data_IF_491069961394
#
_entry.id   IF_491069961394
#
_cell.length_a   1.000
_cell.length_b   1.000
_cell.length_c   1.000
_cell.angle_alpha   90.00
_cell.angle_beta   90.00
_cell.angle_gamma   90.00
#
_symmetry.space_group_name_H-M   'P 1'
#
loop_
_entity.id
_entity.type
_entity.pdbx_description
1 polymer ?
#
# COMPACT_ATOMS: atom_id res chain seq x y z
N UNK A 1 -8.77 -18.81 5.75
CA UNK A 1 -8.34 -17.15 5.13
C UNK A 1 -7.82 -16.41 6.24
N UNK A 2 -6.75 -15.81 6.42
CA UNK A 2 -5.85 -14.88 7.68
C UNK A 2 -5.60 -14.14 6.91
N UNK A 3 -6.21 -13.48 8.02
CA UNK A 3 -6.70 -11.96 8.06
C UNK A 3 -5.45 -11.29 8.49
N UNK A 4 -4.48 -10.34 7.96
CA UNK A 4 -2.95 -9.80 8.41
C UNK A 4 -2.75 -8.85 7.99
N UNK A 5 -1.34 -8.13 8.74
CA UNK A 5 -0.92 -7.41 7.88
C UNK A 5 0.79 -7.67 7.17
N UNK A 6 1.08 -7.81 6.28
CA UNK A 6 1.97 -8.35 5.96
C UNK A 6 2.95 -7.10 4.90
N UNK A 7 4.21 -6.87 5.11
CA UNK A 7 4.63 -5.86 4.75
C UNK A 7 6.48 -5.70 4.86
N UNK A 8 7.23 -4.84 4.24
CA UNK A 8 8.54 -4.67 3.73
C UNK A 8 9.15 -3.63 3.92
N UNK A 9 10.10 -3.47 4.09
CA UNK A 9 10.47 -1.51 4.08
C UNK A 9 9.70 -0.89 2.88
N UNK A 10 9.32 -1.12 1.76
CA UNK A 10 8.92 -0.21 0.67
C UNK A 10 7.42 -0.69 0.48
N UNK A 11 6.55 -1.92 1.13
CA UNK A 11 5.68 -1.94 0.74
C UNK A 11 4.94 -2.55 1.78
N UNK A 12 3.74 -1.97 1.73
CA UNK A 12 2.57 -2.55 3.09
C UNK A 12 1.27 -3.35 2.35
N UNK A 13 0.83 -4.03 3.02
CA UNK A 13 -0.66 -5.26 2.57
C UNK A 13 -1.26 -5.47 3.89
N UNK A 14 -2.36 -5.00 3.92
CA UNK A 14 -3.43 -5.38 5.00
C UNK A 14 -4.71 -5.92 4.44
N UNK A 15 -5.54 -7.02 4.98
CA UNK A 15 -6.57 -7.11 4.66
C UNK A 15 -7.71 -7.13 5.96
N UNK A 16 -8.47 -6.61 5.55
CA UNK A 16 -9.60 -5.89 6.62
C UNK A 16 -10.85 -6.41 6.45
N UNK A 17 -11.61 -6.72 7.37
CA UNK A 17 -13.40 -7.09 7.02
C UNK A 17 -13.52 -5.71 6.97
N UNK A 18 -14.44 -5.65 5.76
CA UNK A 18 -15.11 -4.18 5.08
C UNK A 18 -16.08 -4.02 4.05
N UNK A 19 -17.33 -4.87 4.55
CA UNK A 19 -18.72 -5.19 4.26
C UNK A 19 -19.24 -3.89 3.93
N UNK A 20 -19.54 -4.44 2.39
CA UNK A 20 -20.31 -3.28 1.48
C UNK A 20 -21.69 -3.40 1.48
N UNK A 21 -22.83 -2.15 1.98
CA UNK A 21 -24.32 -2.48 1.81
C UNK A 21 -24.29 -2.09 0.42
N UNK A 22 -23.29 -1.72 -0.59
CA UNK A 22 -23.99 -1.73 -1.71
C UNK A 22 -22.71 -2.41 -2.42
N UNK A 23 -22.14 -3.69 -2.28
CA UNK A 23 -21.73 -4.05 -3.46
C UNK A 23 -22.19 -5.10 -3.91
N UNK A 24 -22.03 -5.77 -5.14
CA UNK A 24 -22.85 -6.59 -5.58
C UNK A 24 -21.85 -8.10 -5.30
N UNK A 25 -22.03 -8.67 -5.05
CA UNK A 25 -21.53 -10.14 -4.60
C UNK A 25 -21.71 -10.79 -6.21
N UNK A 26 -20.52 -11.54 -6.67
CA UNK A 26 -19.78 -12.03 -7.59
C UNK A 26 -19.47 -13.51 -7.40
N UNK A 27 -19.94 -14.67 -8.29
CA UNK A 27 -19.00 -15.99 -8.42
C UNK A 27 -17.47 -15.23 -8.17
N UNK A 28 -16.54 -16.27 -7.17
CA UNK A 28 -15.46 -16.38 -7.85
C UNK A 28 -14.62 -16.33 -8.96
N UNK A 29 -14.07 -15.58 -9.55
CA UNK A 29 -13.56 -15.95 -10.98
C UNK A 29 -14.39 -15.04 -11.84
N UNK A 30 -15.30 -14.53 -11.63
CA UNK A 30 -15.87 -13.87 -12.46
C UNK A 30 -15.26 -12.69 -12.72
N UNK A 31 -15.16 -11.88 -14.25
CA UNK A 31 -14.27 -10.51 -14.50
C UNK A 31 -15.69 -9.88 -14.51
N UNK A 32 -16.17 -9.18 -13.52
CA UNK A 32 -16.99 -8.20 -13.31
C UNK A 32 -16.39 -6.60 -12.82
N UNK A 33 -15.96 -5.66 -14.18
CA UNK A 33 -15.55 -4.51 -13.67
C UNK A 33 -16.32 -4.07 -12.21
N UNK A 34 -15.67 -3.00 -11.34
CA UNK A 34 -16.03 -2.15 -11.00
C UNK A 34 -16.40 -2.62 -9.17
N UNK A 35 -17.25 -2.23 -8.53
CA UNK A 35 -17.54 -2.68 -7.22
C UNK A 35 -17.95 -4.05 -6.71
N UNK A 36 -17.58 -5.00 -7.99
CA UNK A 36 -18.20 -6.70 -7.62
C UNK A 36 -17.35 -6.87 -6.65
N UNK A 37 -17.83 -8.09 -5.67
CA UNK A 37 -17.06 -8.56 -4.15
C UNK A 37 -17.33 -10.34 -4.65
N UNK A 38 -16.42 -10.67 -4.29
CA UNK A 38 -16.86 -12.00 -3.48
C UNK A 38 -16.67 -12.53 -2.41
N UNK A 39 -16.30 -11.45 -1.52
CA UNK A 39 -16.31 -11.72 0.00
C UNK A 39 -16.25 -10.20 0.91
N UNK A 40 -16.36 -10.05 2.04
CA UNK A 40 -16.88 -8.99 2.79
C UNK A 40 -15.15 -8.38 3.42
N UNK A 41 -14.05 -9.48 3.12
CA UNK A 41 -12.76 -9.22 3.10
C UNK A 41 -12.05 -8.61 1.84
N UNK A 42 -11.56 -7.02 2.06
CA UNK A 42 -10.97 -6.01 1.45
C UNK A 42 -9.14 -6.19 1.59
N UNK A 43 -8.81 -6.31 0.62
CA UNK A 43 -7.02 -6.40 1.06
C UNK A 43 -6.50 -4.74 0.37
N UNK A 44 -5.84 -4.03 0.97
CA UNK A 44 -5.57 -2.70 0.83
C UNK A 44 -3.76 -2.94 0.89
N UNK A 45 -3.52 -2.21 0.20
CA UNK A 45 -1.41 -2.21 -0.16
C UNK A 45 -1.31 -0.81 -0.03
N UNK A 46 -0.03 -0.86 -0.07
CA UNK A 46 0.96 0.71 -0.33
C UNK A 46 1.76 -0.24 -1.04
N UNK A 47 2.36 0.90 -1.51
CA UNK A 47 4.12 0.55 -2.52
C UNK A 47 4.48 2.00 -3.01
N UNK A 48 5.54 2.26 -3.16
CA UNK A 48 6.01 3.11 -4.64
C UNK A 48 6.03 2.69 -5.68
N UNK A 49 4.98 2.93 -6.68
CA UNK A 49 5.35 2.95 -8.06
C UNK A 49 6.30 3.00 -8.85
N UNK A 50 6.79 1.70 -9.34
CA UNK A 50 8.03 1.80 -10.23
C UNK A 50 7.58 2.15 -11.41
N UNK A 51 8.37 3.38 -12.24
CA UNK A 51 7.77 3.48 -13.56
C UNK A 51 8.41 2.59 -14.75
N UNK A 52 9.32 1.40 -14.32
CA UNK A 52 9.74 0.88 -15.12
C UNK A 52 9.20 -0.53 -15.51
N UNK A 53 7.76 -0.81 -14.39
CA UNK A 53 7.53 -2.40 -14.54
C UNK A 53 6.02 -1.88 -15.44
N UNK A 54 5.68 -1.26 -15.73
CA UNK A 54 4.32 -0.93 -16.41
C UNK A 54 4.96 -0.34 -17.99
N UNK A 55 3.89 -0.96 -18.74
CA UNK A 55 4.84 -0.26 -20.47
C UNK A 55 3.96 0.41 -21.18
N UNK A 56 3.35 1.58 -20.09
CA UNK A 56 2.87 2.54 -19.93
C UNK A 56 3.79 3.53 -18.90
N UNK A 57 4.53 4.74 -19.11
CA UNK A 57 4.84 5.37 -18.70
C UNK A 57 4.17 6.43 -17.39
N UNK A 58 3.84 5.85 -16.58
CA UNK A 58 3.01 6.02 -15.40
C UNK A 58 4.27 6.34 -14.44
N UNK A 59 4.15 8.33 -13.82
CA UNK A 59 4.90 8.32 -13.16
C UNK A 59 5.02 7.50 -12.06
N UNK A 60 6.47 7.62 -10.86
CA UNK A 60 6.66 6.90 -10.04
C UNK A 60 5.84 7.67 -9.07
N UNK A 61 5.66 7.34 -7.97
CA UNK A 61 4.69 7.94 -7.01
C UNK A 61 4.08 6.81 -5.75
N UNK A 62 3.15 7.41 -4.94
CA UNK A 62 2.82 5.96 -4.13
C UNK A 62 1.26 5.59 -4.68
N UNK A 63 1.63 4.61 -4.96
CA UNK A 63 0.19 4.04 -5.68
C UNK A 63 -0.02 2.56 -4.53
N UNK A 64 -1.74 2.71 -4.33
CA UNK A 64 -2.66 2.54 -3.19
C UNK A 64 -3.48 0.92 -4.20
N UNK A 65 -3.12 -0.10 -3.36
CA UNK A 65 -4.00 -1.42 -4.03
C UNK A 65 -5.18 -1.48 -3.42
N UNK A 66 -5.94 -1.65 -4.22
CA UNK A 66 -7.21 -2.09 -3.24
C UNK A 66 -8.16 -2.95 -4.26
N UNK A 67 -8.66 -4.08 -3.50
CA UNK A 67 -9.19 -5.24 -3.79
C UNK A 67 -9.82 -5.83 -3.26
N UNK A 68 -10.85 -7.33 -3.51
CA UNK A 68 -11.30 -8.64 -2.61
C UNK A 68 -10.48 -9.59 -2.80
N UNK A 69 -10.77 -9.89 -1.11
CA UNK A 69 -8.90 -10.59 -0.97
C UNK A 69 -9.50 -12.14 -1.81
N UNK A 70 -10.41 -12.37 -1.89
CA UNK A 70 -10.34 -13.79 -2.71
C UNK A 70 -10.10 -13.57 -4.08
N UNK A 71 -10.76 -12.36 -4.89
CA UNK A 71 -10.18 -12.09 -5.80
C UNK A 71 -8.57 -11.79 -6.05
N UNK A 72 -8.15 -11.29 -5.81
CA UNK A 72 -6.63 -11.37 -5.63
C UNK A 72 -5.98 -12.46 -5.25
N UNK A 73 -6.51 -13.36 -4.04
CA UNK A 73 -5.98 -14.49 -3.64
C UNK A 73 -5.51 -15.79 -5.02
N UNK A 74 -7.05 -15.72 -6.31
CA UNK A 74 -7.13 -16.38 -7.28
C UNK A 74 -6.27 -16.54 -8.38
N UNK A 75 -6.33 -14.14 -8.45
CA UNK A 75 -5.49 -14.05 -9.61
C UNK A 75 -4.10 -14.46 -9.19
N UNK A 76 -3.87 -14.23 -7.94
CA UNK A 76 -2.27 -14.52 -7.49
C UNK A 76 -1.98 -16.37 -7.82
N UNK A 77 -2.67 -17.08 -7.52
CA UNK A 77 -2.57 -18.60 -7.82
C UNK A 77 -2.66 -18.82 -9.50
N UNK A 78 -3.28 -18.02 -10.32
CA UNK A 78 -3.50 -18.21 -11.42
C UNK A 78 -2.64 -17.54 -12.63
N UNK A 79 -1.65 -16.65 -11.45
CA UNK A 79 -0.33 -15.98 -12.37
C UNK A 79 -1.27 -14.69 -13.18
N UNK A 80 -2.44 -14.65 -12.97
CA UNK A 80 -3.05 -13.42 -13.47
C UNK A 80 -2.49 -11.93 -13.03
N UNK A 81 -1.58 -11.31 -13.75
CA UNK A 81 -0.70 -10.39 -13.06
C UNK A 81 -1.42 -9.05 -13.81
N UNK A 82 -2.54 -8.94 -14.37
CA UNK A 82 -3.45 -8.12 -14.94
C UNK A 82 -4.65 -7.77 -14.02
N UNK A 83 -4.92 -8.73 -13.18
CA UNK A 83 -6.58 -9.04 -12.30
C UNK A 83 -5.42 -8.54 -10.58
N UNK A 84 -4.46 -8.78 -10.64
CA UNK A 84 -3.61 -8.18 -9.42
C UNK A 84 -3.56 -6.62 -9.41
N UNK A 85 -3.05 -6.29 -10.30
CA UNK A 85 -2.51 -5.00 -11.50
C UNK A 85 -4.11 -4.07 -10.91
N UNK A 86 -5.28 -4.31 -11.61
CA UNK A 86 -6.50 -3.76 -11.75
C UNK A 86 -7.00 -2.90 -10.88
N UNK A 87 -6.54 -3.47 -9.33
CA UNK A 87 -6.72 -2.67 -8.25
C UNK A 87 -5.73 -1.63 -7.58
N UNK A 88 -4.70 -1.52 -8.53
CA UNK A 88 -3.61 -0.86 -8.18
C UNK A 88 -3.87 1.02 -8.92
N UNK A 89 -3.88 1.79 -7.77
CA UNK A 89 -3.93 3.37 -8.22
C UNK A 89 -2.62 4.07 -7.49
N UNK A 90 -2.64 4.75 -8.74
CA UNK A 90 -1.71 6.17 -8.13
C UNK A 90 -2.36 6.86 -7.63
N UNK A 91 -2.03 7.55 -5.89
CA UNK A 91 -3.03 8.18 -5.16
C UNK A 91 -1.50 9.30 -4.97
N UNK A 92 -0.65 9.43 -5.20
CA UNK A 92 0.26 10.57 -4.96
C UNK A 92 1.07 10.58 -5.54
N UNK A 93 1.75 11.53 -6.82
CA UNK A 93 2.74 10.83 -7.84
C UNK A 93 3.65 11.95 -7.40
N UNK A 94 3.48 12.50 -6.21
CA UNK A 94 4.69 13.97 -5.59
C UNK A 94 5.63 12.82 -4.44
N UNK A 95 5.05 12.07 -4.21
CA UNK A 95 5.77 10.40 -3.23
C UNK A 95 6.82 10.07 -4.33
N UNK A 96 8.12 10.53 -3.91
CA UNK A 96 9.41 9.81 -4.47
C UNK A 96 10.24 9.12 -3.26
N UNK A 97 9.63 9.12 -2.21
CA UNK A 97 10.08 7.82 -1.21
C UNK A 97 9.37 7.40 -0.17
N UNK A 98 9.21 6.55 0.13
CA UNK A 98 7.98 5.33 1.00
C UNK A 98 9.05 4.70 1.62
N UNK A 99 9.06 4.19 3.31
CA UNK A 99 9.89 3.38 3.90
C UNK A 99 8.77 3.14 5.32
N UNK A 100 8.48 1.70 5.58
CA UNK A 100 7.67 1.32 6.29
C UNK A 100 8.18 0.70 7.56
N UNK A 101 8.01 0.54 8.63
CA UNK A 101 8.75 -0.07 10.17
C UNK A 101 7.67 -0.40 10.54
N UNK A 102 7.72 -1.84 11.53
CA UNK A 102 6.79 -2.34 12.31
C UNK A 102 7.20 -2.53 13.79
N UNK A 103 6.74 -1.97 14.71
CA UNK A 103 6.40 -2.07 16.12
C UNK A 103 6.24 -3.43 16.61
N UNK A 104 6.86 -4.44 17.60
CA UNK A 104 6.62 -5.53 17.91
C UNK A 104 6.40 -5.54 19.34
N UNK A 105 6.85 -4.67 20.03
CA UNK A 105 6.01 -3.63 21.69
C UNK A 105 7.52 -3.57 21.86
N UNK A 106 8.72 -3.75 21.45
CA UNK A 106 9.95 -4.05 22.04
C UNK A 106 10.67 -3.34 21.59
N UNK A 107 11.10 -3.26 19.69
CA UNK A 107 12.12 -3.19 18.78
C UNK A 107 10.86 -2.76 17.44
N UNK A 108 12.05 -1.56 16.61
CA UNK A 108 11.07 -1.76 15.48
C UNK A 108 12.18 -3.03 14.41
N UNK A 109 11.20 -3.15 13.83
CA UNK A 109 11.18 -4.06 12.11
C UNK A 109 11.20 -3.54 11.41
N UNK A 110 11.96 -4.35 10.03
CA UNK A 110 11.87 -3.58 8.56
C UNK A 110 10.85 -4.47 7.92
N UNK A 111 10.66 -5.97 8.59
CA UNK A 111 9.35 -6.62 7.95
C UNK A 111 8.45 -7.44 8.79
N UNK A 112 7.30 -7.58 8.39
CA UNK A 112 6.18 -7.97 9.62
C UNK A 112 5.32 -9.13 8.53
N UNK A 113 4.97 -9.99 9.16
CA UNK A 113 4.20 -11.03 8.57
C UNK A 113 3.20 -11.64 10.00
N UNK A 114 2.05 -11.27 9.40
CA UNK A 114 1.52 -11.58 11.04
C UNK A 114 0.92 -12.81 10.88
N UNK A 115 1.24 -13.90 9.89
CA UNK A 115 0.83 -15.26 10.12
C UNK A 115 2.18 -16.09 11.18
N UNK A 116 3.06 -15.64 10.55
CA UNK A 116 4.62 -16.30 11.10
C UNK A 116 5.41 -15.57 12.75
N UNK A 117 4.34 -14.48 12.74
CA UNK A 117 4.46 -13.81 14.35
C UNK A 117 3.29 -13.70 15.22
N UNK A 118 2.18 -14.54 14.42
CA UNK A 118 0.68 -14.80 15.23
C UNK A 118 0.08 -13.28 15.68
N UNK A 119 -0.04 -12.41 15.21
CA UNK A 119 -0.15 -11.11 15.29
C UNK A 119 0.06 -10.22 14.97
N UNK A 120 -0.63 -8.91 14.97
CA UNK A 120 -0.88 -7.74 14.33
C UNK A 120 0.83 -6.68 14.91
N UNK A 121 1.68 -6.09 14.30
CA UNK A 121 2.65 -5.18 14.94
C UNK A 121 1.27 -4.00 15.92
N UNK A 122 2.42 -3.65 16.93
CA UNK A 122 2.02 -2.66 17.78
C UNK A 122 1.75 -1.00 17.05
N UNK A 123 2.74 -1.07 16.28
CA UNK A 123 2.34 0.44 15.68
C UNK A 123 3.36 0.22 14.12
N UNK A 124 2.85 0.93 13.90
CA UNK A 124 3.16 1.09 12.15
C UNK A 124 4.14 2.36 11.94
N UNK A 125 5.37 2.45 11.44
CA UNK A 125 6.03 3.65 11.40
C UNK A 125 5.88 3.88 9.26
N UNK A 126 5.61 5.20 9.11
CA UNK A 126 5.96 5.57 7.95
C UNK A 126 6.69 7.07 7.69
N UNK A 127 7.58 7.01 6.77
CA UNK A 127 8.24 7.49 6.33
C UNK A 127 8.29 7.89 5.02
N UNK A 128 7.90 9.31 4.49
CA UNK A 128 7.21 9.39 2.97
C UNK A 128 8.24 10.79 2.35
N UNK A 129 8.71 10.87 1.70
CA UNK A 129 9.38 11.91 0.84
C UNK A 129 9.07 12.37 -0.18
N UNK A 130 8.22 13.90 -0.10
CA UNK A 130 7.41 14.68 -1.21
C UNK A 130 8.02 15.15 -1.64
N UNK A 131 8.11 15.52 -3.04
CA UNK A 131 9.03 16.65 -4.33
C UNK A 131 7.67 17.34 -4.32
N UNK A 132 8.02 18.45 -4.24
CA UNK A 132 6.80 19.40 -4.94
C UNK A 132 8.25 19.95 -6.25
N UNK A 133 7.15 20.16 -7.08
CA UNK A 133 7.88 20.22 -8.64
C UNK A 133 7.99 21.99 -8.59
N UNK A 134 8.71 22.29 -9.09
CA UNK A 134 9.02 24.03 -9.19
C UNK A 134 7.98 24.25 -10.26
N UNK A 135 7.17 25.53 -9.27
CA UNK A 135 6.01 26.04 -10.11
C UNK A 135 6.59 27.22 -11.13
N UNK A 136 5.98 26.45 -12.14
CA UNK A 136 5.77 26.91 -13.56
C UNK A 136 5.01 28.74 -13.35
N UNK A 137 6.25 29.60 -13.60
CA UNK A 137 5.16 30.71 -13.29
C UNK A 137 4.60 30.45 -15.23
N UNK A 138 3.93 32.16 -15.17
CA UNK A 138 3.13 32.85 -16.02
C UNK A 138 4.40 33.37 -17.05
N UNK A 139 3.92 33.48 -18.00
CA UNK A 139 5.06 34.07 -19.44
C UNK A 139 5.25 35.73 -19.21
N UNK A 140 6.05 35.58 -19.08
CA UNK A 140 6.88 36.96 -19.03
C UNK A 140 7.46 37.17 -17.79
N UNK A 141 7.71 36.52 -16.93
CA UNK A 141 8.96 36.58 -15.80
C UNK A 141 10.05 35.41 -16.00
N UNK A 142 11.30 36.24 -15.64
CA UNK A 142 12.50 35.23 -15.54
C UNK A 142 12.13 34.85 -14.81
N UNK A 143 12.19 33.16 -14.84
CA UNK A 143 12.46 31.92 -14.53
C UNK A 143 13.60 32.18 -13.67
N UNK A 144 13.96 32.32 -12.02
CA UNK A 144 15.01 32.05 -11.59
C UNK A 144 14.91 30.30 -11.09
N UNK A 145 15.85 29.76 -11.17
CA UNK A 145 16.01 28.33 -11.36
C UNK A 145 15.48 28.07 -10.08
N UNK A 146 13.82 27.69 -9.58
CA UNK A 146 13.72 27.02 -7.76
C UNK A 146 14.23 25.80 -8.27
N UNK A 147 14.50 25.31 -7.95
CA UNK A 147 14.95 23.25 -7.52
C UNK A 147 14.03 22.84 -6.97
N UNK A 148 13.44 21.60 -7.23
CA UNK A 148 12.41 20.93 -6.50
C UNK A 148 12.75 20.56 -5.13
N UNK A 149 11.56 21.10 -4.46
CA UNK A 149 12.01 20.91 -2.80
C UNK A 149 11.42 19.31 -2.18
N UNK A 150 12.57 18.53 -1.76
CA UNK A 150 11.83 17.62 -0.68
C UNK A 150 11.57 17.60 0.54
N UNK A 151 10.99 17.52 0.73
CA UNK A 151 10.42 17.30 2.29
C UNK A 151 10.03 15.93 2.98
N UNK A 152 10.51 15.60 4.22
CA UNK A 152 10.17 14.33 4.72
C UNK A 152 9.76 14.23 6.02
N UNK A 153 8.41 13.44 6.11
CA UNK A 153 7.30 13.73 6.74
C UNK A 153 7.54 12.09 7.57
N UNK A 154 7.34 11.45 8.90
CA UNK A 154 7.16 10.20 9.60
C UNK A 154 5.92 10.42 10.75
N UNK A 155 4.96 9.53 10.22
CA UNK A 155 3.80 9.27 10.59
C UNK A 155 4.19 8.18 11.47
N UNK A 156 3.45 7.52 12.56
CA UNK A 156 3.21 6.52 13.50
C UNK A 156 1.79 6.25 13.60
N UNK A 157 1.42 5.10 13.21
CA UNK A 157 0.16 4.41 13.58
C UNK A 157 0.07 3.62 14.38
N UNK A 158 0.17 3.86 15.83
CA UNK A 158 -1.11 2.93 16.48
C UNK A 158 -1.81 1.88 16.43
N UNK A 159 -1.43 0.19 16.44
CA UNK A 159 -2.32 -0.98 16.39
C UNK A 159 -3.37 -1.32 17.61
N UNK A 160 -3.94 -0.69 17.99
CA UNK A 160 -4.80 -0.43 19.63
C UNK A 160 -5.14 -1.92 20.36
N UNK A 161 -5.48 -2.90 19.09
CA UNK A 161 -5.52 -4.31 18.94
C UNK A 161 -4.74 -5.08 18.97
N UNK A 162 -3.22 -4.48 18.73
CA UNK A 162 -2.42 -5.39 18.68
C UNK A 162 -1.77 -5.95 20.29
N UNK A 163 -0.81 -7.02 20.41
CA UNK A 163 -0.17 -7.14 21.75
C UNK A 163 1.27 -7.37 21.27
N UNK A 164 2.17 -6.82 22.23
CA UNK A 164 3.47 -7.22 22.68
C UNK A 164 3.84 -8.67 21.93
N UNK A 165 4.74 -8.85 21.01
CA UNK A 165 5.27 -9.96 20.43
C UNK A 165 6.68 -10.07 20.74
N UNK A 166 7.33 -10.68 21.33
CA UNK A 166 8.53 -11.17 22.27
C UNK A 166 9.06 -12.00 20.35
N UNK A 167 9.50 -11.39 19.76
CA UNK A 167 10.55 -11.61 18.89
C UNK A 167 11.75 -12.03 18.86
N UNK A 168 12.17 -12.24 20.03
CA UNK A 168 13.67 -12.54 20.25
C UNK A 168 14.09 -13.76 20.61
N UNK A 169 13.09 -14.75 19.98
CA UNK A 169 12.74 -16.27 20.59
C UNK A 169 12.67 -16.56 18.96
N UNK A 170 12.59 -16.03 17.88
CA UNK A 170 12.04 -16.41 16.87
C UNK A 170 13.44 -16.12 15.88
#
# INVERSE_FOLDING_TARGET
VVSGLFGTTDSLRLTAAAPSRRAVYVPLGSQVPGMARACDLLTVGYQLGDASQTMSAQPSGLARLEGDRLQLDLAQKNGDTQSQMAGLQMVAPEVTGLVFAYFDGYQWRSDWDSQALGGLPMAVEVLLDITTPPRVFRPGYSASSRQATTQSFRLVVALPLAKAIDTSTL
#
